data_IF_155490606980
#
_entry.id   IF_155490606980
#
_cell.length_a   1.000
_cell.length_b   1.000
_cell.length_c   1.000
_cell.angle_alpha   90.00
_cell.angle_beta   90.00
_cell.angle_gamma   90.00
#
_symmetry.space_group_name_H-M   'P 1'
#
loop_
_entity.id
_entity.type
_entity.pdbx_description
1 polymer ?
#
# COMPACT_ATOMS: atom_id res chain seq x y z
N UNK A 1 -4.53 35.97 -34.23
CA UNK A 1 -3.88 34.92 -33.80
C UNK A 1 -5.17 34.07 -33.36
N UNK A 2 -5.30 32.84 -33.77
CA UNK A 2 -6.60 31.80 -33.77
C UNK A 2 -6.57 31.15 -32.32
N UNK A 3 -7.20 31.82 -31.53
CA UNK A 3 -7.71 31.00 -30.15
C UNK A 3 -7.56 29.33 -29.95
N UNK A 4 -8.15 28.77 -30.93
CA UNK A 4 -7.82 27.20 -31.15
C UNK A 4 -6.40 26.55 -31.30
N UNK A 5 -6.03 27.27 -32.27
CA UNK A 5 -4.53 27.32 -32.63
C UNK A 5 -3.68 27.07 -31.13
N UNK A 6 -4.02 28.12 -30.21
CA UNK A 6 -3.46 28.18 -28.80
C UNK A 6 -3.67 26.97 -27.95
N UNK A 7 -5.10 26.85 -28.08
CA UNK A 7 -5.85 25.62 -26.68
C UNK A 7 -5.01 24.27 -27.62
N UNK A 8 -4.72 24.02 -29.12
CA UNK A 8 -4.25 22.84 -29.33
C UNK A 8 -2.84 22.19 -28.94
N UNK A 9 -2.54 23.78 -29.19
CA UNK A 9 -0.56 24.04 -28.60
C UNK A 9 -0.69 23.13 -27.40
N UNK A 10 -1.78 23.90 -26.63
CA UNK A 10 -1.42 23.65 -25.00
C UNK A 10 -1.73 22.83 -24.61
N UNK A 11 -2.50 21.88 -24.85
CA UNK A 11 -3.06 20.24 -24.85
C UNK A 11 -1.86 19.63 -25.49
N UNK A 12 -1.70 19.36 -26.54
CA UNK A 12 -0.33 19.01 -26.99
C UNK A 12 0.53 18.91 -25.88
N UNK A 13 0.81 19.72 -25.65
CA UNK A 13 2.01 20.05 -24.65
C UNK A 13 2.13 19.34 -23.43
N UNK A 14 0.79 19.72 -22.92
CA UNK A 14 0.38 18.99 -21.34
C UNK A 14 0.32 17.09 -22.01
N UNK A 15 -0.01 16.92 -22.41
CA UNK A 15 -0.08 15.40 -23.24
C UNK A 15 1.46 14.86 -23.38
N UNK A 16 2.10 15.51 -23.86
CA UNK A 16 3.76 15.27 -24.28
C UNK A 16 4.33 15.13 -22.70
N UNK A 17 4.14 16.31 -22.01
CA UNK A 17 4.71 16.46 -20.45
C UNK A 17 3.92 15.03 -19.59
N UNK A 18 2.80 15.09 -19.60
CA UNK A 18 1.80 14.04 -18.60
C UNK A 18 2.48 12.74 -19.16
N UNK A 19 2.74 12.59 -20.66
CA UNK A 19 3.29 10.93 -20.64
C UNK A 19 4.90 11.01 -20.79
N UNK A 20 5.76 12.01 -20.48
CA UNK A 20 6.99 11.69 -19.93
C UNK A 20 7.39 11.56 -18.41
N UNK A 21 6.18 11.88 -17.89
CA UNK A 21 6.43 12.68 -16.23
C UNK A 21 5.48 11.48 -15.49
N UNK A 22 4.43 10.54 -16.24
CA UNK A 22 3.58 10.24 -15.90
C UNK A 22 4.63 8.76 -15.80
N UNK A 23 5.64 7.63 -16.25
CA UNK A 23 6.50 6.77 -15.78
C UNK A 23 7.44 6.76 -14.45
N UNK A 24 7.80 8.18 -14.39
CA UNK A 24 8.52 8.66 -13.30
C UNK A 24 7.39 8.90 -11.99
N UNK A 25 6.69 9.23 -12.22
CA UNK A 25 5.64 9.13 -11.00
C UNK A 25 5.25 7.32 -10.81
N UNK A 26 4.95 6.42 -11.41
CA UNK A 26 4.30 5.34 -11.06
C UNK A 26 5.63 4.48 -10.73
N UNK A 27 7.18 4.81 -10.94
CA UNK A 27 7.60 4.34 -10.07
C UNK A 27 8.25 4.80 -9.12
N UNK A 28 8.18 5.98 -8.62
CA UNK A 28 8.34 6.45 -7.38
C UNK A 28 6.79 5.94 -6.57
N UNK A 29 6.15 6.01 -6.98
CA UNK A 29 4.68 5.30 -6.09
C UNK A 29 4.97 3.57 -6.17
N UNK A 30 5.76 3.21 -6.98
CA UNK A 30 5.91 1.84 -6.45
C UNK A 30 6.99 1.70 -5.34
N UNK A 31 8.09 2.36 -5.50
CA UNK A 31 9.41 2.44 -4.69
C UNK A 31 8.52 2.83 -3.16
N UNK A 32 8.04 4.02 -3.13
CA UNK A 32 7.44 4.36 -1.91
C UNK A 32 6.93 3.50 -1.47
N UNK A 33 6.08 2.86 -1.53
CA UNK A 33 5.39 1.81 -1.42
C UNK A 33 5.44 0.93 -0.81
N UNK A 34 6.13 -0.02 -1.86
CA UNK A 34 7.02 -1.04 -1.66
C UNK A 34 8.31 -0.62 -0.67
N UNK A 35 8.66 0.33 -0.39
CA UNK A 35 9.85 0.91 0.68
C UNK A 35 8.96 0.78 2.11
N UNK A 36 7.77 1.40 2.37
CA UNK A 36 6.91 1.09 3.14
C UNK A 36 6.60 -0.08 4.02
N UNK A 37 5.71 -1.03 2.95
CA UNK A 37 6.04 -2.35 3.13
C UNK A 37 6.76 -2.91 3.76
N UNK A 38 8.10 -2.96 2.77
CA UNK A 38 9.31 -3.67 3.32
C UNK A 38 9.78 -2.89 5.01
N UNK A 39 9.82 -2.06 5.15
CA UNK A 39 10.30 -1.13 6.76
C UNK A 39 9.46 -1.56 7.37
N UNK A 40 7.78 -2.02 7.25
CA UNK A 40 6.53 -2.11 8.32
C UNK A 40 7.05 -4.07 8.38
N UNK A 41 6.48 -4.31 7.70
CA UNK A 41 7.40 -6.01 7.73
C UNK A 41 8.30 -6.52 8.39
N UNK A 42 9.60 -5.33 8.27
CA UNK A 42 10.93 -5.89 8.79
C UNK A 42 10.33 -5.54 10.25
N UNK A 43 10.19 -4.26 10.56
CA UNK A 43 9.51 -4.39 11.57
C UNK A 43 8.79 -5.37 12.72
N UNK A 44 8.06 -5.90 11.79
CA UNK A 44 7.48 -7.13 12.66
C UNK A 44 8.53 -7.95 12.92
N UNK A 45 8.85 -8.42 11.91
CA UNK A 45 9.97 -9.52 12.07
C UNK A 45 10.69 -9.60 12.93
N UNK A 46 11.43 -8.52 13.57
CA UNK A 46 12.63 -8.09 14.31
C UNK A 46 11.77 -7.64 15.70
N UNK A 47 10.50 -7.45 16.02
CA UNK A 47 9.87 -7.49 17.08
C UNK A 47 8.71 -8.36 17.25
N UNK A 48 8.74 -9.26 17.05
CA UNK A 48 8.00 -10.84 16.68
C UNK A 48 6.84 -10.57 17.67
N UNK A 49 7.86 -10.70 19.33
CA UNK A 49 6.93 -11.07 20.26
C UNK A 49 6.00 -9.72 20.95
N UNK A 50 6.70 -8.54 20.49
CA UNK A 50 5.81 -7.59 20.71
C UNK A 50 4.87 -7.00 19.63
N UNK A 51 4.80 -7.47 18.28
CA UNK A 51 3.76 -8.00 17.44
C UNK A 51 2.92 -8.75 17.67
N UNK A 52 3.49 -9.83 18.60
CA UNK A 52 2.36 -10.92 18.99
C UNK A 52 1.43 -10.82 20.07
N UNK A 53 2.32 -9.75 21.17
CA UNK A 53 1.25 -9.25 22.28
C UNK A 53 0.05 -7.95 21.63
N UNK A 54 0.74 -7.60 20.55
CA UNK A 54 -0.50 -6.71 20.10
C UNK A 54 -1.50 -7.02 19.28
N UNK A 55 -1.01 -8.40 18.86
CA UNK A 55 -2.17 -8.84 17.97
C UNK A 55 -3.13 -9.72 19.04
N UNK A 56 -2.26 -10.43 20.41
CA UNK A 56 -3.19 -10.83 21.09
C UNK A 56 -4.20 -10.04 21.75
N UNK A 57 -3.42 -8.64 22.24
CA UNK A 57 -4.71 -7.96 22.88
C UNK A 57 -5.91 -7.38 21.83
N UNK A 58 -5.90 -7.63 20.83
CA UNK A 58 -6.52 -7.62 19.99
C UNK A 58 -7.26 -8.86 19.11
N UNK A 59 -7.30 -9.84 20.05
CA UNK A 59 -7.98 -10.99 19.94
C UNK A 59 -7.78 -11.85 18.50
N UNK A 60 -6.62 -11.36 18.24
CA UNK A 60 -6.13 -12.51 16.72
C UNK A 60 -5.74 -13.83 17.05
N UNK A 61 -6.69 -14.70 16.63
CA UNK A 61 -6.34 -15.85 16.55
C UNK A 61 -4.77 -16.53 16.56
N UNK A 62 -3.85 -17.18 17.23
CA UNK A 62 -2.63 -17.38 16.50
C UNK A 62 -1.79 -16.51 16.86
N UNK A 63 -1.57 -15.37 17.46
CA UNK A 63 -1.07 -14.01 17.16
C UNK A 63 0.39 -14.25 16.82
N UNK A 64 1.04 -15.25 17.17
CA UNK A 64 2.99 -15.30 16.36
C UNK A 64 2.86 -15.69 15.12
N UNK A 65 2.05 -16.54 14.49
CA UNK A 65 1.51 -16.70 13.15
C UNK A 65 1.32 -15.83 12.60
N UNK A 66 0.54 -15.26 13.20
CA UNK A 66 -0.07 -14.02 12.08
C UNK A 66 1.19 -13.03 11.86
N UNK A 67 1.73 -12.92 13.16
CA UNK A 67 2.75 -11.47 13.16
C UNK A 67 3.90 -12.02 11.67
N UNK A 68 4.26 -13.31 12.11
CA UNK A 68 5.57 -14.05 11.16
C UNK A 68 4.38 -13.84 9.65
N UNK A 69 3.65 -14.48 8.98
CA UNK A 69 3.27 -14.87 8.33
C UNK A 69 2.78 -12.73 7.15
N UNK A 70 2.23 -11.84 8.30
CA UNK A 70 2.18 -10.62 8.08
C UNK A 70 3.23 -9.99 7.76
N UNK A 71 4.49 -10.28 8.53
CA UNK A 71 5.57 -9.39 8.64
C UNK A 71 6.45 -9.84 7.46
N UNK A 72 6.24 -11.22 6.92
CA UNK A 72 7.23 -11.77 6.02
C UNK A 72 6.35 -11.17 4.52
N UNK A 73 5.00 -11.62 4.45
CA UNK A 73 4.31 -10.90 3.40
C UNK A 73 4.57 -9.75 2.77
N UNK A 74 4.92 -8.67 4.07
CA UNK A 74 5.30 -7.35 3.72
C UNK A 74 6.32 -7.08 3.47
N UNK A 75 7.35 -7.70 3.97
CA UNK A 75 8.59 -7.81 3.75
C UNK A 75 8.69 -8.07 2.01
N UNK A 76 8.85 -9.42 2.13
CA UNK A 76 8.89 -10.17 1.39
C UNK A 76 8.23 -9.36 -0.10
N UNK A 77 6.90 -8.92 0.25
CA UNK A 77 6.05 -8.37 -0.99
C UNK A 77 6.41 -6.91 -1.36
N UNK A 78 6.88 -6.56 -0.07
CA UNK A 78 7.36 -4.94 -0.30
C UNK A 78 8.63 -4.64 -1.36
N UNK A 79 9.62 -5.78 -0.65
CA UNK A 79 10.93 -5.70 -1.63
C UNK A 79 10.66 -6.72 -3.08
N UNK A 80 9.81 -7.17 -3.42
CA UNK A 80 9.29 -7.55 -4.97
C UNK A 80 8.57 -6.67 -5.41
N UNK A 81 7.59 -5.54 -4.93
CA UNK A 81 7.07 -4.24 -5.59
C UNK A 81 7.85 -3.72 -5.63
N UNK A 82 9.30 -3.01 -5.25
CA UNK A 82 10.10 -2.21 -5.14
C UNK A 82 10.64 -2.30 -6.19
N UNK A 83 11.17 -4.09 -6.72
CA UNK A 83 12.28 -4.83 -8.09
C UNK A 83 11.10 -5.02 -9.01
N UNK A 84 9.82 -4.61 -8.88
CA UNK A 84 8.59 -4.70 -10.21
C UNK A 84 9.01 -5.90 -10.27
N UNK A 85 9.49 -7.23 -9.70
CA UNK A 85 9.15 -7.71 -10.33
C UNK A 85 7.71 -8.95 -9.93
N UNK A 86 6.86 -9.24 -10.68
CA UNK A 86 5.27 -10.39 -10.56
C UNK A 86 4.74 -8.87 -9.21
N UNK A 87 4.59 -7.93 -9.70
CA UNK A 87 3.87 -6.52 -9.17
C UNK A 87 2.21 -7.19 -9.16
N UNK A 88 1.98 -7.40 -9.85
CA UNK A 88 0.48 -7.90 -9.98
C UNK A 88 0.13 -9.02 -9.47
N UNK A 89 0.85 -9.84 -8.70
CA UNK A 89 0.70 -11.49 -7.91
C UNK A 89 0.78 -10.79 -6.73
N UNK A 90 2.03 -10.33 -6.49
CA UNK A 90 2.08 -9.50 -5.18
C UNK A 90 1.38 -8.73 -4.74
N UNK A 91 0.79 -7.98 -5.47
CA UNK A 91 -0.45 -7.31 -4.81
C UNK A 91 -1.23 -7.49 -4.16
N UNK A 92 -1.75 -9.37 -4.09
CA UNK A 92 -2.74 -9.42 -4.04
C UNK A 92 -2.63 -10.21 -2.74
N UNK A 93 -1.44 -10.72 -1.80
CA UNK A 93 -1.09 -10.56 -0.34
C UNK A 93 -1.24 -9.75 0.15
N UNK A 94 -0.46 -8.70 -0.67
CA UNK A 94 -0.38 -7.22 0.28
C UNK A 94 -1.70 -6.52 0.76
N UNK A 95 -2.53 -6.51 -0.11
CA UNK A 95 -4.02 -6.46 -0.04
C UNK A 95 -4.52 -7.17 0.97
N UNK A 96 -4.97 -8.35 0.84
CA UNK A 96 -5.01 -9.27 1.98
C UNK A 96 -4.19 -8.59 3.26
N UNK A 97 -2.98 -8.86 3.71
CA UNK A 97 -2.54 -8.41 5.14
C UNK A 97 -3.21 -6.61 5.33
N UNK A 98 -3.30 -5.92 4.51
CA UNK A 98 -4.04 -4.40 4.61
C UNK A 98 -5.49 -4.30 4.78
N UNK A 99 -6.46 -5.54 4.13
CA UNK A 99 -7.64 -5.59 4.50
C UNK A 99 -7.60 -6.45 5.78
N UNK A 100 -6.82 -7.51 6.48
CA UNK A 100 -7.09 -7.95 7.83
C UNK A 100 -6.35 -7.08 8.61
N UNK A 101 -5.57 -6.35 8.33
CA UNK A 101 -5.19 -5.21 9.79
C UNK A 101 -6.11 -4.44 9.98
N UNK A 102 -7.01 -3.57 8.46
CA UNK A 102 -8.08 -2.72 9.13
C UNK A 102 -9.10 -3.28 9.59
N UNK A 103 -9.54 -4.57 9.29
CA UNK A 103 -10.82 -5.57 10.00
C UNK A 103 -10.35 -5.75 11.85
N UNK A 104 -8.83 -5.95 11.88
CA UNK A 104 -8.96 -6.34 13.31
C UNK A 104 -8.40 -5.47 13.94
N UNK A 105 -7.43 -4.56 13.46
CA UNK A 105 -6.67 -3.60 14.28
C UNK A 105 -7.33 -2.11 14.27
N UNK A 106 -8.45 -1.81 13.20
CA UNK A 106 -9.19 -0.37 12.79
C UNK A 106 -10.71 -0.61 12.68
N UNK A 107 -11.01 -1.55 13.71
CA UNK A 107 -12.36 -1.82 13.54
C UNK A 107 -13.56 -0.74 14.18
N UNK A 108 -12.79 0.07 14.97
CA UNK A 108 -13.99 1.15 15.20
C UNK A 108 -13.71 2.39 14.15
N UNK A 109 -12.48 2.45 13.17
CA UNK A 109 -12.80 3.29 11.83
C UNK A 109 -13.69 2.59 10.66
N UNK A 110 -13.40 1.25 10.90
CA UNK A 110 -14.35 0.46 9.64
C UNK A 110 -16.09 0.68 10.33
N UNK A 111 -16.44 1.08 11.57
CA UNK A 111 -17.55 1.42 12.01
C UNK A 111 -18.34 2.48 11.65
N UNK A 112 -16.83 3.39 11.84
CA UNK A 112 -17.15 4.86 11.43
C UNK A 112 -17.47 5.07 10.06
N UNK A 113 -17.24 4.32 9.05
CA UNK A 113 -16.88 4.66 7.54
C UNK A 113 -18.27 3.86 7.29
N UNK A 114 -19.28 2.52 8.12
CA UNK A 114 -20.43 2.04 8.16
C UNK A 114 -21.74 2.82 8.31
N UNK A 115 -21.59 3.30 9.48
CA UNK A 115 -22.51 4.19 10.69
C UNK A 115 -22.66 5.23 10.27
N UNK A 116 -21.85 5.99 9.80
CA UNK A 116 -22.03 7.76 9.51
C UNK A 116 -21.44 8.18 8.04
N UNK A 117 -22.47 8.29 7.35
CA UNK A 117 -22.88 8.86 6.13
C UNK A 117 -22.42 10.23 5.45
N UNK A 118 -23.01 10.76 6.64
CA UNK A 118 -23.02 12.10 6.32
C UNK A 118 -22.14 13.27 7.26
N UNK A 119 -20.46 12.34 7.31
CA UNK A 119 -19.39 13.51 7.87
C UNK A 119 -18.25 13.18 6.45
#
# INVERSE_FOLDING_TARGET
MNLKSGFTKLESSLTATGVFLFPLVLLVMRLFWGWQFFQTGKGKLINLDRTAGFFASIDIPWPKLNAMLAGVTEAGGGLLLMLGLASRVVSVPLILVMVVAYVTADREALQAIVSDPDK
#
